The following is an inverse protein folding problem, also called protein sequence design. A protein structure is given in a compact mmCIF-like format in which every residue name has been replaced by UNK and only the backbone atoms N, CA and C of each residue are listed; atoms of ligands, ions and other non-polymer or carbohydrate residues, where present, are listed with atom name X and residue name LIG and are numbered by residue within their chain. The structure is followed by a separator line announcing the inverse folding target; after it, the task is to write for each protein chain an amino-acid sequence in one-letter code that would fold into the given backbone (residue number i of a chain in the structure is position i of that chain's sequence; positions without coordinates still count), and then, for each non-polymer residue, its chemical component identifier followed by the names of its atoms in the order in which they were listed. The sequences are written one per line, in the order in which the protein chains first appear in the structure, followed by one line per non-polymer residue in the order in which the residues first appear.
data_IF_275392168015
#
_entry.id   IF_275392168015
#
_cell.length_a   1.000
_cell.length_b   1.000
_cell.length_c   1.000
_cell.angle_alpha   90.00
_cell.angle_beta   90.00
_cell.angle_gamma   90.00
#
_symmetry.space_group_name_H-M   'P 1'
#
loop_
_entity.id
_entity.type
_entity.pdbx_description
1 polymer ?
#
# COMPACT_ATOMS: atom_id res chain seq x y z
N UNK A 1 -21.71 53.91 103.81
CA UNK A 1 -20.66 52.28 103.65
C UNK A 1 -20.38 52.13 102.58
N UNK A 2 -21.13 52.14 101.58
CA UNK A 2 -21.22 51.37 100.34
C UNK A 2 -20.35 52.10 99.06
N UNK A 3 -19.89 53.60 99.21
CA UNK A 3 -18.93 53.48 97.94
C UNK A 3 -17.56 52.64 98.21
N UNK A 4 -17.06 52.95 99.68
CA UNK A 4 -15.46 52.26 99.48
C UNK A 4 -15.45 50.78 99.08
N UNK A 5 -16.42 49.94 99.06
CA UNK A 5 -16.49 48.62 98.96
C UNK A 5 -16.77 48.65 97.26
N UNK A 6 -17.26 49.03 96.24
CA UNK A 6 -17.22 49.68 94.90
C UNK A 6 -16.04 49.73 94.33
N UNK A 7 -15.22 51.01 95.37
CA UNK A 7 -13.80 51.67 94.15
C UNK A 7 -12.32 50.49 94.84
N UNK A 8 -13.07 49.31 95.46
CA UNK A 8 -12.01 48.47 96.04
C UNK A 8 -12.50 47.08 95.39
N UNK A 9 -13.60 47.20 94.60
CA UNK A 9 -13.94 45.80 93.28
C UNK A 9 -13.21 46.31 92.28
N UNK A 10 -13.02 47.09 91.83
CA UNK A 10 -12.92 47.79 90.91
C UNK A 10 -11.67 48.01 90.70
N UNK A 11 -11.04 48.31 91.46
CA UNK A 11 -9.24 48.41 91.69
C UNK A 11 -9.01 46.53 91.68
N UNK A 12 -9.87 45.73 91.85
CA UNK A 12 -8.88 44.33 91.85
C UNK A 12 -9.68 43.53 90.78
N UNK A 13 -10.39 44.24 89.88
CA UNK A 13 -10.52 44.17 88.35
C UNK A 13 -9.75 44.59 87.75
N UNK A 14 -9.47 45.93 87.79
CA UNK A 14 -7.77 46.67 87.32
C UNK A 14 -6.64 46.16 87.65
N UNK A 15 -6.36 45.83 88.56
CA UNK A 15 -5.13 44.65 88.97
C UNK A 15 -5.26 43.52 88.18
N UNK A 16 -6.07 42.44 88.17
CA UNK A 16 -6.11 41.51 87.57
C UNK A 16 -6.17 41.71 86.23
N UNK A 17 -6.83 42.49 85.23
CA UNK A 17 -6.78 43.12 83.98
C UNK A 17 -5.29 43.33 83.89
N UNK A 18 -4.33 44.46 84.66
CA UNK A 18 -3.12 44.56 84.78
C UNK A 18 -2.17 43.76 84.90
N UNK A 19 -2.35 42.95 85.36
CA UNK A 19 -1.46 41.35 86.03
C UNK A 19 -1.79 40.46 84.57
N UNK A 20 -2.59 40.61 83.92
CA UNK A 20 -2.90 39.80 83.02
C UNK A 20 -2.21 40.61 81.49
N UNK A 21 -2.35 41.73 81.45
CA UNK A 21 -1.05 42.13 80.17
C UNK A 21 0.05 42.52 80.89
N UNK A 22 0.72 42.70 82.14
CA UNK A 22 2.06 42.07 82.81
C UNK A 22 2.06 40.70 82.14
N UNK A 23 1.64 39.06 82.25
CA UNK A 23 1.95 38.45 82.48
C UNK A 23 2.44 38.06 80.48
N UNK A 24 1.82 38.41 79.99
CA UNK A 24 1.45 38.58 78.49
C UNK A 24 3.24 39.53 77.88
N UNK A 25 3.31 40.65 78.69
CA UNK A 25 4.41 41.54 78.42
C UNK A 25 5.52 40.76 78.71
N UNK A 26 5.77 39.43 79.83
CA UNK A 26 6.86 38.93 80.21
C UNK A 26 7.51 38.41 79.19
N UNK A 27 8.97 38.81 79.40
CA UNK A 27 10.18 38.20 78.21
C UNK A 27 9.86 36.99 77.83
N UNK A 28 9.59 36.09 78.80
CA UNK A 28 9.36 34.27 78.25
C UNK A 28 8.13 34.13 77.50
N UNK A 29 6.86 34.85 77.25
CA UNK A 29 6.22 34.74 76.85
C UNK A 29 6.35 35.11 75.30
N UNK A 30 7.43 36.71 75.07
CA UNK A 30 7.67 37.32 73.98
C UNK A 30 8.92 36.08 73.35
N UNK A 31 10.06 35.37 74.17
CA UNK A 31 10.43 34.54 73.54
C UNK A 31 10.17 33.54 72.81
N UNK A 32 8.76 32.69 73.52
CA UNK A 32 8.10 31.78 73.13
C UNK A 32 7.35 31.94 71.79
N UNK A 33 6.63 33.19 71.69
CA UNK A 33 5.92 33.66 70.63
C UNK A 33 7.12 34.23 69.31
N UNK A 34 8.31 34.77 70.00
CA UNK A 34 9.56 34.82 68.78
C UNK A 34 9.59 33.05 67.91
N UNK A 35 9.70 32.24 69.14
CA UNK A 35 10.20 30.67 68.64
C UNK A 35 9.10 30.23 67.92
N UNK A 36 7.93 30.38 67.89
CA UNK A 36 7.00 29.78 67.68
C UNK A 36 6.45 30.17 66.14
N UNK A 37 6.91 32.04 65.91
CA UNK A 37 6.79 32.67 64.59
C UNK A 37 7.99 31.81 63.73
N UNK A 38 9.22 31.80 64.18
CA UNK A 38 10.46 31.36 63.59
C UNK A 38 9.98 30.04 63.14
N UNK A 39 9.53 29.30 63.68
CA UNK A 39 8.63 27.38 63.40
C UNK A 39 8.08 27.35 61.78
N UNK A 40 7.20 28.68 62.21
CA UNK A 40 5.35 28.99 61.65
C UNK A 40 6.39 29.42 60.08
N UNK A 41 7.57 30.20 60.40
CA UNK A 41 8.02 30.56 59.37
C UNK A 41 9.23 29.37 58.61
N UNK A 42 9.55 28.45 59.44
CA UNK A 42 10.02 27.61 58.83
C UNK A 42 9.15 26.59 58.14
N UNK A 43 8.21 26.24 58.66
CA UNK A 43 7.10 25.37 58.31
C UNK A 43 6.49 26.11 56.67
N UNK A 44 6.27 27.55 56.40
CA UNK A 44 5.58 27.83 55.64
C UNK A 44 6.45 27.97 54.40
N UNK A 45 8.17 27.75 54.80
CA UNK A 45 8.96 27.77 53.69
C UNK A 45 9.36 25.97 52.95
N UNK A 46 8.80 25.37 54.26
CA UNK A 46 8.82 23.99 53.97
C UNK A 46 7.39 23.50 53.05
N UNK A 47 6.41 24.35 53.41
CA UNK A 47 5.25 24.21 52.15
C UNK A 47 5.55 24.66 51.15
N UNK A 48 5.97 26.18 50.43
CA UNK A 48 6.67 26.35 49.43
C UNK A 48 7.31 25.30 48.44
N UNK A 49 8.38 24.72 49.13
CA UNK A 49 9.28 23.98 48.54
C UNK A 49 8.50 22.79 48.04
N UNK A 50 7.76 22.32 48.94
CA UNK A 50 6.51 21.12 49.21
C UNK A 50 5.43 21.32 47.64
N UNK A 51 5.18 22.59 47.42
CA UNK A 51 4.17 22.81 46.28
C UNK A 51 5.04 22.89 45.11
N UNK A 52 6.15 23.56 45.27
CA UNK A 52 7.18 23.63 43.66
C UNK A 52 7.21 21.81 43.50
N UNK A 53 7.90 21.47 44.54
CA UNK A 53 8.13 19.72 44.04
C UNK A 53 6.56 18.98 43.17
N UNK A 54 5.40 19.33 44.22
CA UNK A 54 4.43 18.63 43.31
C UNK A 54 4.33 19.23 41.91
N UNK A 55 4.38 20.28 41.62
CA UNK A 55 4.49 21.13 40.41
C UNK A 55 5.05 19.85 39.23
N UNK A 56 6.68 19.82 39.66
CA UNK A 56 7.49 19.46 39.06
C UNK A 56 6.88 17.97 38.87
N UNK A 57 6.91 17.09 39.66
CA UNK A 57 5.72 15.53 39.24
C UNK A 57 4.67 15.38 38.72
N UNK A 58 3.82 16.73 39.19
CA UNK A 58 2.89 16.71 37.66
C UNK A 58 3.51 16.49 36.01
N UNK A 59 4.42 17.58 36.08
CA UNK A 59 4.97 17.58 34.53
C UNK A 59 5.77 16.38 34.68
N UNK A 60 6.27 15.71 35.15
CA UNK A 60 7.05 13.85 34.92
C UNK A 60 5.76 13.38 34.80
N UNK A 61 4.33 12.99 35.77
CA UNK A 61 3.89 12.77 34.90
C UNK A 61 3.14 12.40 33.67
N UNK A 62 2.80 14.12 32.98
CA UNK A 62 2.59 14.32 31.74
C UNK A 62 3.35 13.71 30.98
N UNK A 63 4.89 13.85 30.67
CA UNK A 63 5.59 13.75 30.07
C UNK A 63 5.83 11.84 30.23
N UNK A 64 5.51 11.24 31.63
CA UNK A 64 5.13 9.93 31.21
C UNK A 64 4.33 9.16 30.34
N UNK A 65 2.94 10.12 30.25
CA UNK A 65 1.91 10.05 29.48
C UNK A 65 2.23 9.98 28.12
N UNK A 66 2.61 10.96 28.08
CA UNK A 66 3.19 11.19 25.95
C UNK A 66 4.22 10.65 26.01
N UNK A 67 5.09 10.02 26.71
CA UNK A 67 5.84 9.16 26.12
C UNK A 67 5.13 8.14 26.03
N UNK A 68 4.40 7.24 26.60
CA UNK A 68 3.56 6.06 26.17
C UNK A 68 2.71 5.87 25.36
N UNK A 69 1.93 7.44 24.81
CA UNK A 69 1.16 7.62 23.44
C UNK A 69 2.05 7.73 22.16
N UNK A 70 3.32 7.97 22.80
CA UNK A 70 4.62 8.08 21.68
C UNK A 70 5.01 6.52 21.15
N UNK A 71 5.06 5.63 22.33
CA UNK A 71 5.42 4.47 22.34
C UNK A 71 4.36 3.87 21.70
N UNK A 72 3.05 3.85 21.25
CA UNK A 72 1.98 3.46 20.96
C UNK A 72 2.35 3.54 19.51
N UNK A 73 2.10 5.01 19.18
CA UNK A 73 2.17 5.23 18.03
C UNK A 73 3.72 4.80 17.16
N UNK A 74 4.74 4.80 17.69
CA UNK A 74 5.60 3.62 17.23
C UNK A 74 5.58 2.23 17.01
N UNK A 75 5.11 1.69 17.29
CA UNK A 75 4.45 0.21 17.60
C UNK A 75 3.21 0.12 16.62
N UNK A 76 2.57 1.16 16.23
CA UNK A 76 1.37 1.10 14.92
C UNK A 76 2.16 1.52 13.90
N UNK A 77 2.73 2.70 13.64
CA UNK A 77 3.97 2.79 12.16
C UNK A 77 4.78 1.65 11.64
N UNK A 78 5.60 1.18 12.83
CA UNK A 78 6.13 -0.03 12.77
C UNK A 78 5.49 -1.63 11.93
N UNK A 79 4.34 -1.72 12.49
CA UNK A 79 3.41 -2.67 11.79
C UNK A 79 2.82 -2.33 10.70
N UNK A 80 2.28 -0.55 10.43
CA UNK A 80 2.63 -0.41 9.11
C UNK A 80 3.04 -0.56 8.12
N UNK A 81 4.33 -0.04 8.86
CA UNK A 81 5.70 -0.50 7.53
C UNK A 81 6.03 -1.99 7.37
N UNK A 82 5.53 -2.61 8.52
CA UNK A 82 5.62 -4.84 7.87
C UNK A 82 4.52 -4.94 7.32
N UNK A 83 3.73 -4.37 6.95
CA UNK A 83 2.44 -4.58 6.37
C UNK A 83 2.66 -4.22 5.18
N UNK A 84 3.15 -2.95 4.85
CA UNK A 84 3.37 -2.66 3.88
C UNK A 84 4.46 -2.95 3.11
N UNK A 85 5.51 -3.46 3.17
CA UNK A 85 6.76 -3.80 3.15
C UNK A 85 6.17 -5.73 2.54
N UNK A 86 5.35 -6.57 3.44
CA UNK A 86 4.75 -7.45 2.75
C UNK A 86 3.86 -7.55 1.33
N UNK A 87 3.74 -6.52 1.20
CA UNK A 87 2.53 -6.38 -0.03
C UNK A 87 3.24 -5.90 -0.95
N UNK A 88 4.19 -4.89 -0.73
CA UNK A 88 5.60 -4.65 -1.99
C UNK A 88 6.13 -5.47 -2.48
N UNK A 89 6.45 -6.84 -1.72
CA UNK A 89 6.72 -8.40 -1.99
C UNK A 89 6.11 -9.35 -2.28
N UNK A 90 4.70 -8.63 -2.31
CA UNK A 90 3.65 -9.98 -2.70
C UNK A 90 3.45 -9.33 -4.59
N UNK A 91 3.52 -7.79 -4.46
CA UNK A 91 3.27 -7.07 -5.55
C UNK A 91 4.54 -7.16 -7.02
N UNK A 92 5.74 -7.54 -6.04
CA UNK A 92 6.75 -7.79 -6.22
C UNK A 92 6.75 -9.24 -7.40
N UNK A 93 5.99 -10.23 -6.69
CA UNK A 93 6.37 -11.64 -7.56
C UNK A 93 5.19 -11.77 -8.10
N UNK A 94 3.96 -10.67 -8.27
CA UNK A 94 2.77 -10.79 -9.09
C UNK A 94 3.40 -10.16 -10.60
N UNK A 95 4.19 -9.05 -10.52
CA UNK A 95 5.03 -8.92 -11.59
C UNK A 95 6.35 -9.67 -12.45
N UNK A 96 7.07 -10.54 -11.40
CA UNK A 96 7.53 -11.32 -11.84
C UNK A 96 6.49 -12.34 -12.50
N UNK A 97 5.62 -13.32 -11.81
CA UNK A 97 4.98 -13.88 -12.60
C UNK A 97 4.42 -13.66 -13.83
N UNK A 98 3.75 -12.16 -13.71
CA UNK A 98 3.38 -11.66 -14.68
C UNK A 98 4.28 -11.72 -16.34
N UNK A 99 5.51 -11.21 -15.97
CA UNK A 99 6.96 -11.57 -16.95
C UNK A 99 6.87 -12.80 -17.87
N UNK A 100 7.13 -13.37 -16.45
CA UNK A 100 6.98 -15.29 -16.99
C UNK A 100 6.11 -15.74 -17.99
N UNK A 101 4.82 -15.23 -17.50
CA UNK A 101 3.34 -15.73 -18.51
C UNK A 101 3.46 -14.94 -19.68
N UNK A 102 3.47 -13.76 -19.63
CA UNK A 102 4.27 -12.87 -20.51
C UNK A 102 5.17 -13.54 -21.83
N UNK A 103 6.27 -13.73 -21.77
CA UNK A 103 6.91 -14.37 -22.27
C UNK A 103 6.63 -15.59 -22.86
N UNK A 104 6.27 -16.59 -21.84
CA UNK A 104 5.41 -17.85 -22.43
C UNK A 104 4.57 -17.65 -23.34
N UNK A 105 3.11 -17.18 -23.18
CA UNK A 105 2.22 -16.56 -24.45
C UNK A 105 3.27 -15.57 -25.32
N UNK A 106 3.48 -15.14 -25.35
CA UNK A 106 5.10 -14.40 -26.59
C UNK A 106 5.69 -15.54 -27.51
N UNK A 107 5.67 -16.37 -26.93
CA UNK A 107 6.42 -17.12 -27.31
C UNK A 107 5.95 -17.90 -28.14
N UNK A 108 4.40 -18.84 -27.59
CA UNK A 108 4.10 -19.54 -28.17
C UNK A 108 2.90 -18.74 -29.52
N UNK A 109 2.67 -17.47 -29.24
CA UNK A 109 2.06 -17.00 -30.60
C UNK A 109 3.28 -16.65 -31.52
N UNK A 110 4.47 -17.33 -31.41
CA UNK A 110 5.47 -17.42 -32.39
C UNK A 110 6.14 -15.71 -33.00
N UNK A 111 6.11 -15.20 -32.35
CA UNK A 111 6.46 -13.69 -32.55
C UNK A 111 7.59 -12.96 -33.07
N UNK A 112 8.47 -14.44 -33.35
CA UNK A 112 10.04 -14.00 -33.66
C UNK A 112 9.20 -14.49 -35.18
N UNK A 113 8.79 -15.12 -35.76
CA UNK A 113 8.40 -16.20 -37.23
C UNK A 113 8.45 -15.22 -38.27
N UNK A 114 8.05 -13.66 -38.28
CA UNK A 114 8.15 -12.79 -39.11
C UNK A 114 9.36 -11.61 -38.85
N UNK A 115 10.32 -11.69 -38.24
CA UNK A 115 11.34 -11.03 -37.72
C UNK A 115 10.89 -9.96 -37.36
N UNK A 116 12.43 -9.14 -36.55
CA UNK A 116 11.72 -8.05 -36.19
C UNK A 116 12.31 -7.18 -37.25
N UNK A 117 12.14 -5.64 -37.54
CA UNK A 117 12.47 -5.11 -38.50
C UNK A 117 13.79 -4.82 -38.46
N UNK A 118 14.22 -5.39 -39.68
CA UNK A 118 15.94 -6.08 -39.56
C UNK A 118 16.69 -4.67 -39.53
N UNK A 119 16.71 -3.42 -39.78
CA UNK A 119 17.33 -2.40 -39.58
C UNK A 119 17.72 -1.88 -38.67
N UNK A 120 16.93 -1.82 -37.77
CA UNK A 120 16.63 -2.16 -36.22
C UNK A 120 17.28 -3.15 -35.28
N UNK A 121 17.24 -4.16 -35.59
CA UNK A 121 18.09 -5.54 -35.16
C UNK A 121 19.58 -4.76 -35.07
N UNK A 122 20.19 -4.79 -35.93
CA UNK A 122 21.51 -4.55 -36.39
C UNK A 122 22.35 -3.76 -34.94
N UNK A 123 21.12 -3.11 -34.46
CA UNK A 123 22.02 -2.55 -32.90
C UNK A 123 22.25 -3.44 -32.18
N UNK A 124 21.07 -4.11 -31.97
CA UNK A 124 20.43 -4.76 -30.71
C UNK A 124 21.49 -6.12 -31.01
N UNK A 125 21.78 -6.46 -32.26
CA UNK A 125 22.45 -8.26 -32.16
C UNK A 125 23.94 -7.42 -31.77
N UNK A 126 24.63 -7.12 -31.69
CA UNK A 126 25.81 -6.33 -31.06
C UNK A 126 25.69 -6.35 -29.34
N UNK A 127 24.37 -6.14 -29.31
CA UNK A 127 24.99 -6.14 -27.52
C UNK A 127 23.86 -7.81 -26.98
N UNK A 128 23.32 -8.02 -28.00
CA UNK A 128 22.75 -9.60 -27.35
C UNK A 128 23.83 -10.69 -27.44
N UNK A 129 24.61 -10.53 -29.00
CA UNK A 129 25.60 -11.79 -29.12
C UNK A 129 26.81 -11.07 -27.75
N UNK A 130 27.28 -10.39 -27.19
CA UNK A 130 28.53 -10.07 -25.95
C UNK A 130 28.02 -10.21 -24.93
N UNK A 131 26.18 -10.64 -24.24
CA UNK A 131 26.07 -10.98 -22.96
C UNK A 131 25.94 -12.62 -23.09
N UNK A 132 25.28 -13.18 -24.03
CA UNK A 132 24.80 -14.48 -24.22
C UNK A 132 26.00 -15.63 -23.86
N UNK A 133 25.32 -16.86 -23.27
CA UNK A 133 26.04 -17.82 -23.17
C UNK A 133 26.11 -18.80 -23.76
N UNK A 134 27.14 -19.51 -24.90
CA UNK A 134 27.21 -19.55 -26.15
C UNK A 134 26.34 -20.66 -26.59
N UNK A 135 25.67 -21.47 -25.54
CA UNK A 135 25.01 -22.46 -26.37
C UNK A 135 23.46 -22.46 -25.86
N UNK A 136 22.70 -21.65 -26.23
CA UNK A 136 21.20 -21.15 -26.17
C UNK A 136 20.73 -20.63 -27.44
N UNK A 137 19.92 -20.82 -27.93
CA UNK A 137 19.50 -20.43 -29.74
C UNK A 137 19.10 -19.10 -29.69
N UNK A 138 19.40 -18.44 -30.50
CA UNK A 138 19.72 -16.60 -30.23
C UNK A 138 17.68 -16.30 -30.53
N UNK A 139 17.06 -16.64 -30.65
CA UNK A 139 15.56 -16.75 -30.24
C UNK A 139 15.28 -16.93 -28.72
N UNK A 140 15.72 -17.40 -27.91
CA UNK A 140 15.19 -17.92 -26.71
C UNK A 140 16.16 -16.49 -25.78
N UNK A 141 17.15 -16.17 -26.62
CA UNK A 141 18.13 -15.17 -25.73
C UNK A 141 17.63 -14.07 -25.63
N UNK A 142 16.51 -13.38 -27.03
CA UNK A 142 16.02 -11.77 -27.02
C UNK A 142 14.61 -12.64 -26.26
N UNK A 143 13.87 -13.44 -26.13
CA UNK A 143 13.08 -13.70 -25.00
C UNK A 143 13.26 -13.86 -23.27
N UNK A 144 14.46 -14.06 -23.42
CA UNK A 144 15.07 -14.05 -22.16
C UNK A 144 15.33 -12.47 -21.61
N UNK A 145 15.58 -11.43 -22.25
CA UNK A 145 16.03 -9.84 -22.39
C UNK A 145 14.67 -9.58 -22.43
N UNK A 146 13.52 -9.82 -22.73
CA UNK A 146 12.59 -8.91 -22.63
C UNK A 146 12.49 -8.97 -20.95
N UNK A 147 11.82 -7.32 -20.61
CA UNK A 147 11.30 -7.32 -18.84
C UNK A 147 10.44 -6.43 -19.07
N UNK A 148 9.26 -6.53 -18.09
CA UNK A 148 7.72 -5.94 -17.71
C UNK A 148 8.69 -4.76 -17.13
N UNK A 149 8.63 -3.32 -17.44
CA UNK A 149 9.59 -2.03 -17.03
C UNK A 149 8.28 -1.97 -15.89
N UNK A 150 8.74 -1.97 -14.38
CA UNK A 150 8.28 -1.10 -12.99
C UNK A 150 7.25 -0.03 -13.18
N UNK A 151 8.37 1.33 -13.81
CA UNK A 151 7.64 2.32 -14.34
C UNK A 151 6.58 2.15 -15.03
N UNK A 152 6.05 1.69 -16.06
CA UNK A 152 5.18 2.26 -17.16
C UNK A 152 4.25 0.21 -17.35
N UNK A 153 4.84 -0.22 -17.16
CA UNK A 153 4.54 -2.20 -17.36
C UNK A 153 4.81 -2.24 -18.56
N UNK A 154 5.31 -1.45 -19.55
CA UNK A 154 5.62 -1.70 -20.67
C UNK A 154 6.21 -2.80 -21.22
N UNK A 155 6.22 -4.01 -22.24
CA UNK A 155 7.30 -5.14 -22.43
C UNK A 155 8.62 -3.80 -22.72
N UNK A 156 10.25 -4.41 -22.36
CA UNK A 156 11.03 -3.33 -23.29
C UNK A 156 11.85 -4.55 -23.10
N UNK A 157 13.05 -4.56 -23.94
CA UNK A 157 14.12 -5.00 -24.31
C UNK A 157 15.38 -3.87 -24.47
N UNK A 158 16.33 -4.15 -23.67
CA UNK A 158 17.29 -3.04 -23.36
C UNK A 158 17.02 -1.42 -23.33
N UNK A 159 16.16 -1.22 -22.35
CA UNK A 159 14.81 -0.12 -22.41
C UNK A 159 13.93 0.52 -23.47
N UNK A 160 14.19 -0.36 -24.60
CA UNK A 160 13.74 0.23 -25.60
C UNK A 160 12.03 -1.08 -25.80
N UNK A 161 10.86 0.13 -25.43
CA UNK A 161 9.75 -0.53 -25.56
C UNK A 161 9.45 -1.31 -26.90
N UNK A 162 9.02 -2.69 -26.83
CA UNK A 162 8.96 -3.62 -27.56
C UNK A 162 7.95 -3.26 -29.01
N UNK A 163 6.62 -2.10 -28.56
CA UNK A 163 6.06 -1.98 -29.56
C UNK A 163 6.68 -0.96 -30.37
N UNK A 164 7.76 -0.55 -30.39
CA UNK A 164 8.54 0.49 -31.16
C UNK A 164 9.73 -0.29 -32.19
N UNK A 165 9.29 -1.53 -31.79
CA UNK A 165 10.99 -2.26 -32.67
C UNK A 165 10.26 -3.58 -33.06
N UNK A 166 9.01 -3.88 -33.27
CA UNK A 166 8.25 -4.56 -34.06
C UNK A 166 7.30 -4.16 -34.82
N UNK A 167 6.99 -5.12 -36.17
CA UNK A 167 6.11 -5.23 -36.92
C UNK A 167 4.41 -4.84 -36.72
N UNK A 168 3.40 -4.35 -37.32
CA UNK A 168 2.11 -4.72 -37.22
C UNK A 168 1.31 -5.58 -36.40
N UNK A 169 2.14 -6.99 -36.71
CA UNK A 169 1.72 -8.12 -36.54
C UNK A 169 1.96 -8.15 -35.52
N UNK A 170 3.61 -8.12 -34.73
CA UNK A 170 4.14 -8.25 -33.89
C UNK A 170 3.52 -7.17 -32.61
N UNK A 171 2.53 -5.95 -33.01
CA UNK A 171 1.94 -5.18 -31.86
C UNK A 171 1.33 -6.08 -31.09
N UNK A 172 -0.07 -6.64 -32.42
CA UNK A 172 -1.22 -7.38 -32.42
C UNK A 172 -0.15 -8.63 -31.20
N UNK A 173 0.20 -9.30 -31.48
CA UNK A 173 1.25 -10.54 -30.51
C UNK A 173 1.05 -10.12 -29.20
N UNK A 174 2.12 -9.34 -29.22
CA UNK A 174 2.33 -8.46 -28.07
C UNK A 174 0.94 -7.90 -27.29
N UNK A 175 0.36 -7.00 -27.36
CA UNK A 175 -1.44 -6.66 -27.29
C UNK A 175 -1.81 -8.69 -26.51
N UNK A 176 -1.53 -9.05 -27.36
CA UNK A 176 -2.62 -10.45 -27.17
C UNK A 176 -1.76 -10.97 -25.82
N UNK A 177 -0.67 -11.55 -25.98
CA UNK A 177 0.01 -11.87 -24.89
C UNK A 177 0.07 -11.07 -23.32
N UNK A 178 0.01 -10.10 -23.94
CA UNK A 178 0.09 -8.96 -22.86
C UNK A 178 -1.37 -9.71 -21.65
N UNK A 179 -2.22 -9.39 -22.67
CA UNK A 179 -3.74 -8.92 -21.78
C UNK A 179 -3.87 -10.87 -21.17
N UNK A 180 -3.38 -11.65 -22.01
CA UNK A 180 -3.44 -13.38 -21.78
C UNK A 180 -2.54 -13.15 -20.18
N UNK A 181 -1.65 -12.94 -20.53
CA UNK A 181 -0.81 -12.88 -19.17
C UNK A 181 -1.27 -12.51 -17.96
N UNK A 182 -1.65 -10.87 -18.03
CA UNK A 182 -2.59 -10.22 -16.98
C UNK A 182 -3.51 -11.15 -16.89
N UNK A 183 -4.42 -11.70 -17.18
CA UNK A 183 -5.45 -12.45 -17.32
C UNK A 183 -4.94 -13.55 -15.96
N UNK A 184 -3.92 -14.12 -16.59
CA UNK A 184 -3.56 -15.53 -15.89
C UNK A 184 -3.15 -15.13 -14.68
N UNK A 185 -2.10 -14.33 -14.56
CA UNK A 185 -1.50 -13.86 -13.34
C UNK A 185 -2.65 -13.38 -12.44
N UNK A 186 -4.00 -12.43 -12.75
CA UNK A 186 -4.89 -12.04 -11.99
C UNK A 186 -6.07 -13.44 -11.53
N UNK A 187 -5.83 -14.38 -12.14
CA UNK A 187 -6.39 -15.91 -11.90
C UNK A 187 -5.70 -16.20 -10.91
N UNK A 188 -4.44 -16.87 -10.64
CA UNK A 188 -3.91 -17.40 -9.98
C UNK A 188 -3.35 -16.32 -8.18
N UNK A 189 -3.91 -15.09 -8.73
CA UNK A 189 -3.39 -13.90 -7.18
C UNK A 189 -5.03 -13.47 -7.04
N UNK A 190 -5.76 -14.21 -7.15
CA UNK A 190 -6.99 -13.83 -7.39
C UNK A 190 -8.30 -12.71 -5.80
N UNK A 191 -7.17 -13.85 -4.90
CA UNK A 191 -7.50 -12.86 -3.85
C UNK A 191 -6.65 -11.62 -3.08
N UNK A 192 -5.80 -11.03 -3.67
CA UNK A 192 -4.78 -10.22 -4.03
C UNK A 192 -5.05 -9.04 -4.98
N UNK A 193 -5.94 -9.20 -6.32
CA UNK A 193 -6.45 -8.57 -6.84
C UNK A 193 -7.49 -8.57 -7.71
N UNK A 194 -8.14 -7.09 -8.14
CA UNK A 194 -9.47 -6.52 -8.37
C UNK A 194 -9.93 -6.76 -9.85
N UNK A 195 -8.94 -7.83 -10.53
CA UNK A 195 -9.41 -7.69 -11.39
C UNK A 195 -10.66 -8.79 -11.51
N UNK A 196 -11.62 -8.20 -12.94
CA UNK A 196 -13.17 -8.79 -13.23
C UNK A 196 -12.97 -10.03 -13.67
N UNK A 197 -11.69 -10.78 -14.10
CA UNK A 197 -11.79 -11.88 -14.87
C UNK A 197 -12.40 -12.11 -16.63
N UNK A 198 -12.54 -10.90 -16.43
CA UNK A 198 -13.95 -11.17 -17.55
C UNK A 198 -12.83 -9.74 -19.29
N UNK A 199 -12.64 -10.84 -20.21
CA UNK A 199 -11.76 -10.14 -21.10
C UNK A 199 -12.41 -10.14 -22.53
N UNK A 200 -11.86 -8.81 -23.62
CA UNK A 200 -13.56 -8.61 -24.25
C UNK A 200 -12.47 -7.85 -25.30
N UNK A 201 -12.54 -9.25 -26.86
CA UNK A 201 -11.87 -8.76 -28.06
C UNK A 201 -12.68 -8.12 -29.31
N UNK A 202 -12.25 -7.27 -29.34
CA UNK A 202 -13.16 -6.82 -30.95
C UNK A 202 -11.83 -6.64 -31.99
N UNK A 203 -12.37 -7.72 -32.67
CA UNK A 203 -11.57 -8.21 -33.89
C UNK A 203 -10.27 -8.26 -33.63
N UNK A 204 -9.92 -9.00 -32.81
CA UNK A 204 -8.43 -9.40 -32.35
C UNK A 204 -7.52 -9.81 -33.27
N UNK A 205 -8.05 -10.21 -34.80
CA UNK A 205 -7.31 -10.19 -35.84
C UNK A 205 -6.92 -9.14 -36.77
N UNK A 206 -7.88 -7.94 -36.36
CA UNK A 206 -7.35 -6.93 -37.31
C UNK A 206 -5.87 -6.82 -38.40
N UNK A 207 -6.77 -7.08 -39.23
CA UNK A 207 -5.66 -6.46 -40.99
C UNK A 207 -4.25 -7.33 -40.64
N UNK A 208 -3.68 -7.35 -39.86
CA UNK A 208 -2.43 -8.02 -39.66
C UNK A 208 -1.78 -9.22 -38.88
N UNK A 209 -2.64 -10.13 -38.23
CA UNK A 209 -2.30 -10.86 -37.81
C UNK A 209 -2.94 -12.26 -39.23
N UNK A 210 -1.97 -12.97 -38.83
CA UNK A 210 -2.14 -14.45 -39.82
C UNK A 210 -2.98 -15.65 -38.70
N UNK A 211 -3.35 -16.09 -39.36
CA UNK A 211 -4.54 -17.47 -39.23
C UNK A 211 -4.18 -18.57 -38.03
N UNK A 212 -2.72 -18.66 -38.40
CA UNK A 212 -1.84 -19.76 -37.75
C UNK A 212 -1.78 -18.96 -35.76
N UNK A 213 -1.09 -17.86 -36.16
CA UNK A 213 -1.39 -16.64 -34.45
C UNK A 213 -2.63 -17.00 -33.93
N UNK A 214 -3.78 -16.83 -34.97
CA UNK A 214 -4.98 -16.96 -34.19
C UNK A 214 -5.23 -18.11 -33.56
N UNK A 215 -4.60 -19.20 -34.45
CA UNK A 215 -5.37 -20.29 -34.06
C UNK A 215 -4.38 -20.72 -32.07
N UNK A 216 -3.20 -20.14 -32.65
CA UNK A 216 -2.63 -20.29 -30.77
C UNK A 216 -2.65 -19.60 -29.75
N UNK A 217 -3.69 -18.33 -30.28
CA UNK A 217 -4.04 -17.70 -29.36
C UNK A 217 -5.44 -18.61 -29.19
N UNK A 218 -6.36 -18.82 -30.04
CA UNK A 218 -7.43 -19.60 -29.17
C UNK A 218 -6.71 -20.78 -28.08
N UNK A 219 -6.09 -21.32 -28.88
CA UNK A 219 -5.66 -22.78 -27.87
C UNK A 219 -4.74 -22.36 -26.38
N UNK A 220 -3.94 -20.93 -26.33
CA UNK A 220 -3.83 -20.83 -24.96
C UNK A 220 -5.37 -20.15 -24.25
N UNK A 221 -5.93 -19.62 -24.98
CA UNK A 221 -7.68 -19.60 -24.11
C UNK A 221 -8.20 -21.15 -23.41
N UNK A 222 -8.10 -21.85 -24.58
CA UNK A 222 -8.43 -23.10 -24.16
C UNK A 222 -7.46 -23.70 -22.81
N UNK A 223 -6.22 -23.71 -23.33
CA UNK A 223 -5.30 -23.70 -22.00
C UNK A 223 -5.62 -23.63 -20.81
N UNK A 224 -5.47 -21.70 -20.56
CA UNK A 224 -6.17 -21.10 -19.49
C UNK A 224 -7.09 -21.68 -18.81
N UNK A 225 -8.27 -22.08 -19.64
CA UNK A 225 -9.63 -22.41 -19.41
C UNK A 225 -9.41 -24.23 -18.90
N UNK A 226 -8.40 -25.04 -19.38
CA UNK A 226 -8.58 -26.22 -18.77
C UNK A 226 -7.82 -26.04 -17.49
N UNK A 227 -6.51 -25.47 -17.19
CA UNK A 227 -6.01 -25.19 -16.03
C UNK A 227 -6.83 -24.07 -14.53
N UNK A 228 -7.69 -23.40 -15.20
CA UNK A 228 -8.61 -22.71 -14.44
C UNK A 228 -10.52 -22.55 -14.55
N UNK A 229 -10.63 -23.71 -14.72
CA UNK A 229 -12.51 -24.00 -14.49
C UNK A 229 -13.04 -23.54 -14.81
N UNK A 230 -13.63 -22.41 -15.17
CA UNK A 230 -15.07 -21.20 -14.50
C UNK A 230 -14.70 -20.72 -13.96
N UNK A 231 -13.09 -19.94 -13.73
CA UNK A 231 -12.40 -19.24 -12.97
C UNK A 231 -12.81 -17.10 -13.81
N UNK A 232 -12.71 -17.23 -15.09
CA UNK A 232 -13.08 -16.10 -15.74
C UNK A 232 -13.78 -16.48 -17.09
N UNK A 233 -14.38 -15.54 -17.68
CA UNK A 233 -15.16 -15.21 -19.47
C UNK A 233 -14.05 -14.35 -20.66
N UNK A 234 -14.19 -14.66 -21.42
CA UNK A 234 -13.96 -14.39 -22.66
C UNK A 234 -14.62 -14.16 -23.30
N UNK A 235 -14.90 -13.13 -24.33
CA UNK A 235 -15.82 -12.98 -24.98
C UNK A 235 -15.03 -12.07 -26.30
N UNK A 236 -15.43 -12.39 -27.71
CA UNK A 236 -14.43 -12.74 -28.76
C UNK A 236 -15.41 -12.45 -29.88
N UNK A 237 -15.14 -11.24 -30.58
CA UNK A 237 -16.02 -10.85 -31.74
C UNK A 237 -14.78 -10.87 -32.85
N UNK A 238 -15.28 -11.34 -33.84
CA UNK A 238 -14.17 -11.96 -35.14
C UNK A 238 -15.16 -12.50 -36.20
N UNK A 239 -14.68 -12.02 -37.32
CA UNK A 239 -14.89 -12.58 -38.62
C UNK A 239 -14.50 -13.87 -39.08
N UNK A 240 -13.78 -14.58 -38.22
CA UNK A 240 -13.23 -15.84 -38.84
C UNK A 240 -13.48 -16.62 -37.23
N UNK A 241 -13.77 -18.14 -37.59
CA UNK A 241 -14.08 -18.90 -36.88
C UNK A 241 -13.08 -19.55 -35.76
N UNK A 242 -11.97 -19.30 -36.93
CA UNK A 242 -10.23 -19.92 -36.13
C UNK A 242 -10.77 -21.49 -35.73
N UNK A 243 -10.34 -22.17 -34.94
CA UNK A 243 -9.89 -23.16 -33.89
C UNK A 243 -11.16 -23.33 -32.61
N UNK A 244 -12.27 -21.92 -32.59
CA UNK A 244 -13.05 -22.37 -32.09
C UNK A 244 -13.88 -23.90 -31.61
N UNK A 245 -14.36 -24.05 -30.57
CA UNK A 245 -15.05 -25.26 -30.79
C UNK A 245 -16.91 -24.95 -30.78
N UNK A 246 -17.49 -25.97 -31.19
CA UNK A 246 -18.75 -25.54 -31.76
C UNK A 246 -19.74 -25.09 -30.70
N UNK A 247 -19.67 -25.71 -29.56
CA UNK A 247 -20.25 -25.47 -28.47
C UNK A 247 -20.45 -23.84 -27.60
N UNK A 248 -19.05 -23.60 -28.10
CA UNK A 248 -18.50 -22.16 -27.91
C UNK A 248 -18.85 -20.90 -28.55
N UNK A 249 -19.17 -21.59 -29.46
CA UNK A 249 -19.90 -20.71 -30.39
C UNK A 249 -21.70 -20.19 -30.27
N UNK A 250 -21.61 -18.79 -29.59
CA UNK A 250 -23.02 -18.21 -29.06
C UNK A 250 -23.53 -17.04 -30.57
N UNK A 251 -22.90 -17.06 -31.22
CA UNK A 251 -23.79 -16.12 -32.24
C UNK A 251 -22.80 -16.26 -33.52
N UNK A 252 -23.25 -17.29 -34.56
CA UNK A 252 -22.32 -17.43 -35.76
C UNK A 252 -23.29 -16.41 -37.24
N UNK A 253 -22.90 -15.47 -37.55
CA UNK A 253 -23.69 -14.33 -38.81
C UNK A 253 -22.65 -14.95 -39.92
N UNK A 254 -23.74 -15.43 -41.19
CA UNK A 254 -22.98 -15.36 -42.24
C UNK A 254 -23.64 -14.96 -43.32
N UNK A 255 -23.08 -14.98 -44.46
CA UNK A 255 -23.83 -14.10 -45.60
C UNK A 255 -25.14 -14.65 -46.39
N UNK A 256 -25.46 -15.97 -46.23
CA UNK A 256 -26.52 -16.73 -47.04
C UNK A 256 -27.92 -16.66 -45.67
N UNK A 257 -27.69 -17.62 -44.47
CA UNK A 257 -28.71 -17.56 -43.31
C UNK A 257 -28.61 -16.99 -42.23
N UNK A 258 -27.68 -16.59 -41.80
CA UNK A 258 -28.16 -15.69 -40.69
C UNK A 258 -27.08 -14.37 -40.86
N UNK A 259 -28.12 -13.70 -41.37
CA UNK A 259 -28.31 -12.03 -41.46
C UNK A 259 -28.12 -11.48 -40.33
N UNK A 260 -27.18 -10.22 -39.78
CA UNK A 260 -28.07 -9.67 -38.62
C UNK A 260 -29.05 -8.79 -39.16
N UNK A 261 -28.89 -8.04 -40.36
CA UNK A 261 -30.21 -7.93 -40.47
C UNK A 261 -31.11 -8.78 -42.11
N UNK A 262 -32.40 -8.76 -42.01
CA UNK A 262 -32.80 -9.70 -43.39
C UNK A 262 -33.89 -8.47 -43.90
N UNK A 263 -33.90 -8.54 -45.21
CA UNK A 263 -34.61 -7.79 -46.16
C UNK A 263 -35.95 -9.01 -46.04
N UNK A 264 -37.13 -7.52 -45.75
CA UNK A 264 -38.16 -8.35 -45.66
C UNK A 264 -38.34 -8.34 -47.08
N UNK A 265 -38.82 -9.62 -47.80
CA UNK A 265 -39.08 -10.05 -49.00
C UNK A 265 -40.97 -9.86 -49.20
N UNK A 266 -41.22 -8.89 -49.60
CA UNK A 266 -42.91 -8.36 -50.06
C UNK A 266 -43.33 -8.84 -51.10
#
# INVERSE_FOLDING_TARGET
MNKLFLVRLELKELRLTMDGYENQLKPQSIEQYNYFSREVGRIENGIKGLEKDKEVLKKYENLILEKDKIVSKIKALQKQIKDAKANEDLDNKKLETFEEEFKTILFKLDFLKDGFDNNKIDNLDKSIIEKGKKNIPIINRIYEQIKIDREDYYPKIDGVNLYNITSSSGLIRIILSYYLALLKTSILYKDSTNHPFILMFDEPRQQNLDFDTFNHFIEELYQIQVEYPKCFQVILASPVKGNIKAQDLRLALNKVNNKLIKEIIE
#
